data_IF_636071444622
#
_entry.id   IF_636071444622
#
_cell.length_a   1.000
_cell.length_b   1.000
_cell.length_c   1.000
_cell.angle_alpha   90.00
_cell.angle_beta   90.00
_cell.angle_gamma   90.00
#
_symmetry.space_group_name_H-M   'P 1'
#
loop_
_entity.id
_entity.type
_entity.pdbx_description
1 polymer ?
#
# COMPACT_ATOMS: atom_id res chain seq x y z
N UNK A 1 -19.81 -6.65 0.43
CA UNK A 1 -19.96 -7.48 1.47
C UNK A 1 -18.87 -7.96 1.78
N UNK A 2 -18.79 -7.60 3.00
CA UNK A 2 -17.23 -7.94 3.21
C UNK A 2 -16.71 -10.07 3.30
N UNK A 3 -15.90 -10.18 2.57
CA UNK A 3 -15.62 -11.88 2.29
C UNK A 3 -14.83 -12.03 3.46
N UNK A 4 -15.09 -12.65 4.33
CA UNK A 4 -14.79 -13.58 5.43
C UNK A 4 -13.40 -14.24 5.69
N UNK A 5 -12.69 -14.05 4.91
CA UNK A 5 -11.27 -15.08 4.78
C UNK A 5 -10.12 -14.46 4.44
N UNK A 6 -9.99 -13.35 4.25
CA UNK A 6 -8.74 -12.34 3.92
C UNK A 6 -7.99 -11.78 5.00
N UNK A 7 -7.32 -13.10 5.02
CA UNK A 7 -5.93 -12.98 6.04
C UNK A 7 -5.23 -12.31 5.85
N UNK A 8 -4.89 -10.88 6.92
CA UNK A 8 -3.73 -10.03 6.78
C UNK A 8 -2.64 -10.51 6.83
N UNK A 9 -1.72 -10.11 6.05
CA UNK A 9 -0.23 -10.80 5.91
C UNK A 9 0.16 -9.56 6.28
N UNK A 10 1.50 -9.85 6.29
CA UNK A 10 2.90 -8.90 6.50
C UNK A 10 3.35 -8.44 4.88
N UNK A 11 3.18 -7.41 4.64
CA UNK A 11 3.92 -6.88 3.30
C UNK A 11 4.56 -5.79 3.58
N UNK A 12 5.59 -5.69 2.59
CA UNK A 12 6.92 -4.88 2.94
C UNK A 12 5.77 -3.53 1.35
N UNK A 13 6.20 -2.29 2.18
CA UNK A 13 5.85 -1.17 0.58
C UNK A 13 6.75 -0.42 0.85
N UNK A 14 7.10 0.61 -0.33
CA UNK A 14 7.32 1.30 -0.63
C UNK A 14 7.03 2.68 -0.95
N UNK A 15 7.38 3.99 -0.38
CA UNK A 15 7.01 5.15 -1.08
C UNK A 15 7.63 5.78 -2.35
N UNK A 16 6.85 6.06 -3.35
CA UNK A 16 7.52 6.74 -4.48
C UNK A 16 6.35 7.71 -4.83
N UNK A 17 7.01 8.56 -6.03
CA UNK A 17 6.34 10.04 -6.87
C UNK A 17 5.86 9.39 -7.95
N UNK A 18 4.80 8.71 -8.50
CA UNK A 18 4.60 8.37 -9.73
C UNK A 18 4.89 9.59 -10.90
N UNK A 19 5.08 9.46 -11.97
CA UNK A 19 5.44 9.97 -12.85
C UNK A 19 4.58 10.79 -13.73
N UNK A 20 3.18 10.25 -13.05
CA UNK A 20 1.94 10.67 -14.00
C UNK A 20 1.10 10.22 -12.94
N UNK A 21 0.31 10.93 -12.64
CA UNK A 21 -0.29 11.21 -11.15
C UNK A 21 -2.05 10.64 -12.02
N UNK A 22 -2.45 10.81 -13.38
CA UNK A 22 -3.20 10.27 -13.86
C UNK A 22 -4.72 10.44 -13.18
N UNK A 23 -4.95 11.39 -12.09
CA UNK A 23 -6.54 11.72 -11.63
C UNK A 23 -6.19 11.25 -9.83
N UNK A 24 -5.25 10.22 -10.00
CA UNK A 24 -4.64 9.95 -8.00
C UNK A 24 -4.22 11.39 -7.12
N UNK A 25 -4.96 11.62 -6.14
CA UNK A 25 -4.21 12.60 -5.45
C UNK A 25 -3.19 12.46 -4.56
N UNK A 26 -2.29 13.14 -4.28
CA UNK A 26 -1.18 13.16 -3.59
C UNK A 26 -0.19 13.36 -4.44
N UNK A 27 1.44 13.35 -3.85
CA UNK A 27 2.35 13.69 -4.49
C UNK A 27 3.19 12.20 -4.24
N UNK A 28 3.07 11.55 -3.12
CA UNK A 28 3.78 10.32 -2.68
C UNK A 28 2.91 9.05 -2.71
N UNK A 29 2.58 7.68 -3.53
CA UNK A 29 2.24 6.87 -3.80
C UNK A 29 2.40 5.14 -2.82
N UNK A 30 1.83 4.59 -2.27
CA UNK A 30 3.15 3.61 -1.87
C UNK A 30 2.01 2.14 -2.71
N UNK A 31 3.35 1.62 -2.82
CA UNK A 31 3.58 -0.08 -3.98
C UNK A 31 3.77 -0.58 -3.18
N UNK A 32 3.81 -2.17 -3.31
CA UNK A 32 4.37 -3.35 -2.73
C UNK A 32 5.82 -3.67 -3.37
N UNK A 33 7.15 -3.54 -2.93
CA UNK A 33 8.35 -3.66 -3.20
C UNK A 33 8.57 -4.79 -3.99
N UNK A 34 8.77 -4.76 -4.97
CA UNK A 34 9.46 -5.82 -6.22
C UNK A 34 10.05 -7.14 -5.19
N UNK A 35 9.71 -8.13 -5.69
CA UNK A 35 10.31 -9.33 -5.54
C UNK A 35 9.36 -10.02 -4.05
N UNK A 36 8.29 -9.75 -3.79
CA UNK A 36 7.27 -10.21 -3.45
C UNK A 36 6.41 -10.80 -3.73
N UNK A 37 5.41 -11.63 -3.62
CA UNK A 37 4.50 -12.68 -4.60
C UNK A 37 3.06 -11.46 -5.37
N UNK A 38 3.48 -10.00 -4.82
CA UNK A 38 2.58 -9.22 -5.23
C UNK A 38 3.15 -8.33 -6.33
N UNK A 39 2.68 -7.92 -7.48
CA UNK A 39 2.37 -6.86 -8.32
C UNK A 39 2.82 -5.11 -7.72
N UNK A 40 4.19 -5.03 -8.34
CA UNK A 40 4.58 -3.01 -8.12
C UNK A 40 3.62 -2.38 -7.89
N UNK A 41 2.50 -3.25 -9.19
CA UNK A 41 1.33 -2.26 -10.06
C UNK A 41 -0.10 -2.18 -9.08
N UNK A 42 0.28 -2.67 -8.32
CA UNK A 42 -0.81 -3.06 -7.34
C UNK A 42 -1.11 -1.91 -6.27
N UNK A 43 -2.42 -1.58 -6.28
CA UNK A 43 -2.28 0.02 -5.25
C UNK A 43 -2.99 -0.31 -3.71
N UNK A 44 -2.31 0.39 -3.00
CA UNK A 44 -2.43 -0.24 -1.69
C UNK A 44 -2.94 1.27 -0.88
N UNK A 45 -4.39 0.84 -0.61
CA UNK A 45 -5.00 1.69 0.50
C UNK A 45 -4.13 1.31 1.66
N UNK A 46 -3.49 2.47 2.22
CA UNK A 46 -3.08 2.37 3.62
C UNK A 46 -3.19 4.23 4.51
N UNK A 47 -2.91 4.30 5.54
CA UNK A 47 -2.84 5.41 6.09
C UNK A 47 -1.80 6.25 5.72
N UNK A 48 -2.69 7.21 5.53
CA UNK A 48 -1.70 8.41 5.14
C UNK A 48 -0.24 9.00 5.80
N UNK A 49 -0.16 8.31 7.02
CA UNK A 49 1.08 8.20 7.89
C UNK A 49 2.27 8.11 7.36
N UNK A 50 2.18 7.11 6.00
CA UNK A 50 3.22 6.50 5.42
C UNK A 50 3.47 7.45 4.12
N UNK A 51 2.73 8.46 3.78
CA UNK A 51 2.82 9.26 2.64
C UNK A 51 2.92 10.89 3.39
N UNK A 52 3.49 10.91 4.42
CA UNK A 52 3.85 11.78 5.72
C UNK A 52 5.08 12.68 4.84
N UNK A 53 5.35 13.78 4.53
CA UNK A 53 6.33 14.62 4.50
C UNK A 53 7.72 14.08 5.62
N UNK A 54 7.26 13.41 6.62
CA UNK A 54 8.04 12.72 7.40
C UNK A 54 9.38 11.67 7.23
N UNK A 55 9.02 10.83 6.54
CA UNK A 55 9.41 9.83 5.38
C UNK A 55 10.04 10.41 3.83
N UNK A 56 11.07 9.90 4.10
CA UNK A 56 11.72 10.07 2.54
C UNK A 56 11.12 9.39 1.70
N UNK A 57 11.16 9.67 0.16
CA UNK A 57 10.52 8.95 -0.71
C UNK A 57 11.54 8.10 -1.03
N UNK A 58 11.10 6.74 -1.15
CA UNK A 58 11.80 5.25 -1.26
C UNK A 58 11.81 4.42 0.05
N UNK A 59 11.30 5.19 1.14
CA UNK A 59 10.79 4.67 2.78
C UNK A 59 10.43 3.21 1.98
N UNK A 60 10.75 2.27 3.02
CA UNK A 60 10.40 1.01 3.33
C UNK A 60 9.39 0.57 4.59
N UNK A 61 8.64 0.40 4.14
CA UNK A 61 7.24 0.12 5.55
C UNK A 61 7.38 -1.14 5.77
N UNK A 62 7.47 -1.99 6.74
CA UNK A 62 6.07 -3.61 6.91
C UNK A 62 4.87 -3.17 7.68
N UNK A 63 4.18 -3.41 6.78
CA UNK A 63 2.26 -3.55 7.34
C UNK A 63 1.54 -4.01 7.00
N UNK A 64 0.74 -4.28 7.91
CA UNK A 64 -0.33 -5.74 7.76
C UNK A 64 -1.65 -5.32 6.86
N UNK A 65 -1.59 -6.02 5.54
CA UNK A 65 -2.26 -5.76 4.42
C UNK A 65 -3.02 -7.23 4.14
N UNK A 66 -4.38 -6.82 3.64
CA UNK A 66 -5.00 -7.90 2.91
C UNK A 66 -5.57 -7.88 1.48
N UNK A 67 -5.36 -8.77 0.39
CA UNK A 67 -5.61 -8.62 -1.11
C UNK A 67 -7.11 -8.48 -0.92
N UNK A 68 -7.70 -7.68 -1.53
CA UNK A 68 -9.17 -7.10 -1.98
C UNK A 68 -9.15 -6.88 -3.18
N UNK A 69 -10.40 -7.49 -3.75
CA UNK A 69 -11.12 -7.19 -5.00
C UNK A 69 -11.43 -6.06 -5.08
N UNK A 70 -11.91 -5.54 -5.89
CA UNK A 70 -12.69 -3.82 -5.81
C UNK A 70 -14.17 -4.66 -6.91
N UNK A 71 -14.97 -3.92 -6.63
CA UNK A 71 -16.46 -4.44 -7.04
C UNK A 71 -16.74 -4.17 -8.73
N UNK A 72 -15.98 -2.96 -9.47
CA UNK A 72 -15.62 -3.12 -11.01
C UNK A 72 -14.59 -3.56 -11.45
N UNK A 73 -13.95 -4.61 -10.71
CA UNK A 73 -12.49 -5.34 -11.27
C UNK A 73 -11.46 -4.38 -10.97
N UNK A 74 -10.19 -5.34 -10.79
CA UNK A 74 -8.94 -5.46 -10.13
C UNK A 74 -8.66 -5.52 -8.58
N UNK A 75 -7.57 -5.48 -8.43
CA UNK A 75 -7.44 -6.18 -6.95
C UNK A 75 -6.61 -4.90 -6.44
N UNK A 76 -6.33 -4.94 -5.19
CA UNK A 76 -5.75 -3.67 -3.73
C UNK A 76 -5.30 -4.32 -2.98
N UNK A 77 -4.51 -3.83 -2.42
CA UNK A 77 -3.72 -4.48 -0.72
C UNK A 77 -4.63 -3.28 -0.03
N UNK A 78 -5.25 -3.85 0.79
CA UNK A 78 -6.21 -2.85 2.31
C UNK A 78 -5.30 -2.98 3.06
N UNK A 79 -4.69 -1.99 4.14
CA UNK A 79 -4.36 -1.46 5.14
C UNK A 79 -5.16 -1.04 5.99
N UNK A 80 -6.19 -1.31 7.43
CA UNK A 80 -6.52 0.01 8.29
C UNK A 80 -5.72 1.28 8.22
N UNK A 81 -6.37 2.17 8.54
CA UNK A 81 -5.35 3.54 8.85
C UNK A 81 -4.70 3.54 10.17
N UNK A 82 -5.29 3.00 10.76
CA UNK A 82 -5.08 2.91 12.22
C UNK A 82 -4.19 1.55 12.50
N UNK A 83 -3.58 0.94 11.40
CA UNK A 83 -2.91 -0.33 11.59
C UNK A 83 -1.53 -0.11 11.77
N UNK A 84 -0.48 -0.42 12.78
CA UNK A 84 0.70 -0.20 13.27
C UNK A 84 1.42 -0.51 11.76
N UNK A 85 2.50 -0.01 11.67
CA UNK A 85 3.53 -0.34 10.36
C UNK A 85 5.02 -0.14 11.00
N UNK A 86 5.91 -0.95 10.40
CA UNK A 86 7.31 -0.46 10.87
C UNK A 86 7.89 0.11 9.62
N UNK A 87 8.83 0.99 10.51
CA UNK A 87 9.80 1.85 9.34
C UNK A 87 11.54 1.31 9.23
N UNK A 88 11.56 0.81 8.07
CA UNK A 88 13.08 -0.56 7.86
C UNK A 88 13.81 0.17 7.23
N UNK A 89 13.93 1.14 6.51
CA UNK A 89 15.04 1.91 5.50
C UNK A 89 14.50 3.31 4.71
#
# INVERSE_FOLDING_TARGET
>A
MAKSNETYSTVIVESYKPQNTSGLHGEVHIRPVAGQDLPTTLHVSCSRELKSASYPVGTKFRIQAKLTDREEGGEYLYSPPRAKFEVIS
#
